data_IF_789430871906
#
_entry.id   IF_789430871906
#
_cell.length_a   1.000
_cell.length_b   1.000
_cell.length_c   1.000
_cell.angle_alpha   90.00
_cell.angle_beta   90.00
_cell.angle_gamma   90.00
#
_symmetry.space_group_name_H-M   'P 1'
#
loop_
_entity.id
_entity.type
_entity.pdbx_description
1 polymer ?
#
# COMPACT_ATOMS: atom_id res chain seq x y z
N UNK A 1 33.91 -7.82 -43.19
CA UNK A 1 32.94 -6.86 -42.74
C UNK A 1 31.48 -7.50 -42.36
N UNK A 2 31.69 -8.59 -41.38
CA UNK A 2 30.35 -9.43 -41.15
C UNK A 2 30.62 -9.81 -39.93
N UNK A 3 31.66 -9.54 -38.76
CA UNK A 3 31.30 -9.75 -37.51
C UNK A 3 31.44 -8.66 -37.13
N UNK A 4 30.95 -7.56 -37.04
CA UNK A 4 30.68 -6.37 -36.21
C UNK A 4 29.33 -6.10 -35.98
N UNK A 5 28.67 -6.37 -37.10
CA UNK A 5 26.78 -6.58 -37.20
C UNK A 5 26.06 -7.70 -36.38
N UNK A 6 27.08 -8.75 -36.19
CA UNK A 6 26.43 -10.45 -35.28
C UNK A 6 26.78 -9.33 -33.57
N UNK A 7 27.85 -8.89 -33.16
CA UNK A 7 27.88 -8.20 -31.66
C UNK A 7 26.86 -7.26 -31.50
N UNK A 8 26.64 -6.59 -32.32
CA UNK A 8 25.50 -5.40 -32.45
C UNK A 8 24.07 -5.83 -31.99
N UNK A 9 23.79 -7.20 -32.02
CA UNK A 9 22.77 -7.62 -32.08
C UNK A 9 22.31 -8.55 -31.14
N UNK A 10 23.20 -9.02 -30.68
CA UNK A 10 23.36 -9.71 -28.92
C UNK A 10 23.13 -8.54 -27.77
N UNK A 11 23.81 -7.29 -28.03
CA UNK A 11 23.94 -6.60 -27.19
C UNK A 11 22.29 -5.82 -27.02
N UNK A 12 21.12 -6.11 -27.28
CA UNK A 12 19.94 -5.55 -27.77
C UNK A 12 18.97 -6.40 -26.77
N UNK A 13 19.26 -7.38 -26.70
CA UNK A 13 18.20 -8.59 -25.77
C UNK A 13 18.10 -8.55 -24.24
N UNK A 14 19.24 -7.92 -23.49
CA UNK A 14 19.47 -7.93 -22.14
C UNK A 14 18.86 -6.86 -21.50
N UNK A 15 17.78 -5.61 -21.91
CA UNK A 15 17.38 -5.03 -22.06
C UNK A 15 15.71 -4.53 -21.30
N UNK A 16 15.23 -5.58 -21.35
CA UNK A 16 14.02 -5.83 -20.31
C UNK A 16 13.40 -6.84 -19.25
N UNK A 17 14.16 -6.20 -18.02
CA UNK A 17 14.04 -6.97 -16.91
C UNK A 17 12.79 -5.24 -16.35
N UNK A 18 11.62 -5.89 -16.69
CA UNK A 18 10.95 -4.65 -16.19
C UNK A 18 11.03 -5.51 -14.91
N UNK A 19 11.46 -4.76 -13.74
CA UNK A 19 11.39 -5.09 -12.60
C UNK A 19 9.60 -5.32 -12.04
N UNK A 20 9.32 -6.62 -11.90
CA UNK A 20 8.20 -6.85 -11.24
C UNK A 20 7.97 -5.56 -9.73
N UNK A 21 7.22 -5.04 -9.70
CA UNK A 21 7.10 -4.40 -8.92
C UNK A 21 6.13 -4.36 -7.76
N UNK A 22 6.34 -4.92 -6.54
CA UNK A 22 5.60 -5.76 -5.56
C UNK A 22 4.31 -4.90 -5.47
N UNK A 23 2.77 -5.69 -6.14
CA UNK A 23 1.68 -4.92 -5.52
C UNK A 23 0.81 -6.62 -4.87
N UNK A 24 1.12 -5.55 -3.66
CA UNK A 24 0.00 -6.31 -2.37
C UNK A 24 -1.48 -5.83 -2.54
N UNK A 25 -2.26 -7.04 -2.58
CA UNK A 25 -3.62 -6.64 -2.57
C UNK A 25 -4.06 -7.30 -0.73
N UNK A 26 -5.17 -6.19 -0.20
CA UNK A 26 -5.72 -6.47 1.05
C UNK A 26 -6.87 -7.93 0.47
N UNK A 27 -6.63 -8.38 1.73
CA UNK A 27 -7.30 -9.96 1.59
C UNK A 27 -9.02 -9.43 2.03
N UNK A 28 -9.90 -10.27 1.98
CA UNK A 28 -11.11 -10.37 2.28
C UNK A 28 -11.44 -9.98 3.35
N UNK A 29 -11.62 -8.08 3.96
CA UNK A 29 -12.13 -8.24 5.34
C UNK A 29 -13.53 -8.95 5.99
N UNK A 30 -13.70 -9.56 6.83
CA UNK A 30 -14.68 -10.21 7.47
C UNK A 30 -15.60 -9.13 8.54
N UNK A 31 -14.57 -7.17 8.67
CA UNK A 31 -15.61 -6.73 9.26
C UNK A 31 -15.93 -5.38 8.38
N UNK A 32 -15.42 -5.39 7.09
CA UNK A 32 -15.81 -4.66 5.85
C UNK A 32 -15.66 -5.44 4.46
N UNK A 33 -16.48 -6.66 4.32
CA UNK A 33 -16.32 -7.46 2.81
C UNK A 33 -16.73 -6.94 1.72
N UNK A 34 -17.30 -5.74 1.81
CA UNK A 34 -17.22 -5.02 0.29
C UNK A 34 -15.81 -4.29 0.10
N UNK A 35 -15.30 -4.05 1.33
CA UNK A 35 -13.74 -3.20 0.71
C UNK A 35 -13.17 -3.76 0.37
N UNK A 36 -12.21 -3.38 -0.78
CA UNK A 36 -11.27 -3.37 -1.69
C UNK A 36 -10.10 -2.64 -2.06
N UNK A 37 -8.87 -3.30 -1.82
CA UNK A 37 -7.87 -2.34 -2.38
C UNK A 37 -6.34 -2.93 -2.62
N UNK A 38 -5.60 -1.92 -3.42
CA UNK A 38 -4.34 -2.62 -3.17
C UNK A 38 -2.95 -1.99 -2.90
N UNK A 39 -2.19 -2.03 -2.67
CA UNK A 39 -0.65 -1.55 -2.36
C UNK A 39 0.42 -1.89 -3.38
N UNK A 40 0.71 -0.49 -4.20
CA UNK A 40 1.89 -0.07 -4.82
C UNK A 40 2.77 0.06 -4.22
N UNK A 41 4.12 -0.56 -4.18
CA UNK A 41 5.35 -0.10 -3.84
C UNK A 41 6.50 -0.14 -4.71
N UNK A 42 7.11 1.28 -5.19
CA UNK A 42 8.28 1.45 -5.76
C UNK A 42 9.38 1.67 -5.04
N UNK A 43 10.76 1.54 -5.33
CA UNK A 43 11.94 1.88 -5.26
C UNK A 43 12.33 2.92 -5.82
N UNK A 44 12.66 4.45 -5.08
CA UNK A 44 13.20 5.58 -5.30
C UNK A 44 14.92 5.21 -5.64
N UNK A 45 15.47 6.56 -6.16
CA UNK A 45 16.87 6.36 -6.29
C UNK A 45 17.08 6.54 -4.83
N UNK A 46 17.14 7.40 -3.88
CA UNK A 46 17.71 7.28 -2.90
C UNK A 46 17.08 5.91 -1.77
N UNK A 47 17.08 4.97 -2.65
CA UNK A 47 16.46 4.03 -1.67
C UNK A 47 15.75 3.37 -0.69
N UNK A 48 14.53 4.65 -0.91
CA UNK A 48 13.42 4.45 -0.34
C UNK A 48 12.47 4.11 -0.97
N UNK A 49 10.91 3.96 -0.37
CA UNK A 49 9.88 3.31 -0.71
C UNK A 49 8.82 4.20 -0.72
N UNK A 50 8.02 4.35 -2.27
CA UNK A 50 6.93 5.05 -2.73
C UNK A 50 6.00 4.57 -2.61
N UNK A 51 5.30 3.99 -1.43
CA UNK A 51 3.38 2.71 -0.81
C UNK A 51 2.52 4.22 -1.44
N UNK A 52 2.05 3.39 -2.60
CA UNK A 52 0.25 3.86 -2.94
C UNK A 52 -0.17 2.23 -2.68
N UNK A 53 -1.56 3.31 -1.29
CA UNK A 53 -2.51 2.72 -0.92
C UNK A 53 -3.60 3.30 -1.78
N UNK A 54 -4.30 2.26 -2.46
CA UNK A 54 -5.81 2.40 -3.00
C UNK A 54 -6.70 1.43 -2.40
N UNK A 55 -7.94 2.44 -1.89
CA UNK A 55 -9.16 1.28 -1.40
C UNK A 55 -10.11 1.69 -2.19
N UNK A 56 -11.05 0.81 -2.24
CA UNK A 56 -12.78 1.56 -3.21
C UNK A 56 -13.53 0.99 -1.91
N UNK A 57 -14.88 1.18 -1.97
CA UNK A 57 -16.21 0.89 -0.83
C UNK A 57 -15.99 0.65 0.53
N UNK A 58 -14.75 1.84 0.98
CA UNK A 58 -14.29 1.69 1.96
C UNK A 58 -15.59 2.84 2.65
N UNK A 59 -16.63 2.35 3.89
CA UNK A 59 -17.04 2.72 3.67
C UNK A 59 -16.33 4.24 5.06
N UNK A 60 -17.44 5.41 4.92
CA UNK A 60 -16.74 6.45 5.68
C UNK A 60 -16.70 5.83 7.34
N UNK A 61 -15.41 6.31 7.83
CA UNK A 61 -15.23 6.26 9.23
C UNK A 61 -16.20 6.49 10.51
N UNK A 62 -17.19 7.12 9.86
CA UNK A 62 -18.06 7.89 11.11
C UNK A 62 -19.59 7.12 11.16
N UNK A 63 -19.86 6.25 10.01
CA UNK A 63 -20.61 5.73 9.35
C UNK A 63 -20.03 3.90 9.74
N UNK A 64 -19.45 3.66 10.77
CA UNK A 64 -18.57 2.38 11.75
C UNK A 64 -19.57 2.21 12.56
N UNK A 65 -20.08 1.27 13.12
CA UNK A 65 -20.85 0.51 14.63
C UNK A 65 -19.90 0.19 15.42
N UNK A 66 -19.21 0.79 16.11
CA UNK A 66 -18.84 2.20 16.48
C UNK A 66 -18.54 3.08 15.26
N UNK A 67 -18.74 4.29 15.93
CA UNK A 67 -18.62 5.33 14.74
C UNK A 67 -17.32 5.45 14.90
N UNK A 68 -16.31 5.60 14.08
CA UNK A 68 -14.64 5.97 14.48
C UNK A 68 -14.39 7.12 13.56
N UNK A 69 -13.09 8.47 14.18
CA UNK A 69 -12.84 9.74 13.61
C UNK A 69 -12.26 9.47 12.24
N UNK A 70 -11.33 8.51 11.91
CA UNK A 70 -10.20 8.57 11.40
C UNK A 70 -10.18 7.26 10.58
N UNK A 71 -9.65 7.15 9.48
CA UNK A 71 -8.85 5.40 8.98
C UNK A 71 -7.39 5.28 8.94
N UNK A 72 -6.45 4.79 9.37
CA UNK A 72 -4.93 5.39 9.84
C UNK A 72 -4.23 4.09 8.93
N UNK A 73 -3.32 4.60 8.06
CA UNK A 73 -2.59 3.48 7.19
C UNK A 73 -1.66 2.92 7.77
N UNK A 74 -0.88 2.03 8.36
CA UNK A 74 -0.16 0.92 9.13
C UNK A 74 0.81 0.21 7.95
N UNK A 75 2.44 -0.10 8.56
CA UNK A 75 3.06 -0.71 7.45
C UNK A 75 3.81 -1.25 8.89
N UNK A 76 4.02 -2.75 8.45
CA UNK A 76 4.20 -3.75 9.25
C UNK A 76 5.98 -3.42 8.40
N UNK A 77 7.52 -2.98 8.69
CA UNK A 77 8.54 -3.20 7.66
C UNK A 77 9.23 -4.53 8.14
N UNK A 78 10.47 -4.68 7.21
CA UNK A 78 11.35 -6.25 7.47
C UNK A 78 11.91 -5.86 9.01
N UNK A 79 11.75 -5.30 9.36
CA UNK A 79 12.20 -5.02 10.78
C UNK A 79 11.44 -4.87 11.85
N UNK A 80 10.33 -5.81 11.67
CA UNK A 80 9.43 -5.98 12.18
C UNK A 80 8.50 -4.41 12.97
N UNK A 81 9.14 -3.37 13.04
CA UNK A 81 8.65 -2.44 13.21
C UNK A 81 7.10 -1.52 12.28
N UNK A 82 6.53 -1.78 13.08
CA UNK A 82 5.16 -1.14 12.91
C UNK A 82 5.30 0.54 12.92
N UNK A 83 4.78 0.98 11.41
CA UNK A 83 4.92 2.68 11.54
C UNK A 83 3.83 2.95 10.78
N UNK A 84 3.39 4.33 11.23
CA UNK A 84 2.26 5.10 10.71
C UNK A 84 2.53 5.80 9.50
N UNK A 85 1.63 5.33 8.15
CA UNK A 85 1.54 5.62 7.24
C UNK A 85 1.19 7.32 6.20
N UNK A 86 0.06 7.05 7.50
CA UNK A 86 -0.73 8.89 7.02
C UNK A 86 -2.23 8.13 7.18
N UNK A 87 -3.29 9.28 6.61
CA UNK A 87 -4.82 8.71 6.88
C UNK A 87 -5.08 8.36 5.62
N UNK A 88 -6.38 8.08 5.41
CA UNK A 88 -7.16 7.66 4.09
C UNK A 88 -8.54 8.28 4.47
N UNK A 89 -9.33 8.95 3.82
CA UNK A 89 -10.63 9.18 3.88
C UNK A 89 -11.51 9.16 2.76
N UNK A 90 -12.18 8.25 2.50
CA UNK A 90 -13.18 7.66 1.36
C UNK A 90 -14.45 8.52 0.89
N UNK A 91 -14.14 8.78 -0.14
CA UNK A 91 -15.15 9.76 -0.85
C UNK A 91 -15.76 9.21 -2.20
N UNK A 92 -16.93 9.88 -2.53
CA UNK A 92 -17.45 9.83 -3.95
C UNK A 92 -18.59 8.78 -4.08
N UNK A 93 -19.01 8.12 -4.83
CA UNK A 93 -19.81 7.33 -4.71
C UNK A 93 -19.41 5.83 -5.04
N UNK A 94 -18.08 5.84 -5.21
CA UNK A 94 -17.06 4.58 -5.11
C UNK A 94 -17.02 4.19 -3.98
N UNK A 95 -16.61 5.50 -2.77
CA UNK A 95 -16.23 5.49 -1.81
C UNK A 95 -14.86 5.30 -1.72
N UNK A 96 -13.71 6.06 -2.55
CA UNK A 96 -12.72 6.13 -3.08
C UNK A 96 -11.78 6.30 -1.75
N UNK A 97 -10.47 6.28 -1.74
CA UNK A 97 -9.41 6.72 -0.89
C UNK A 97 -8.14 6.16 -1.25
N UNK A 98 -7.43 7.28 -1.40
CA UNK A 98 -5.86 7.20 -1.85
C UNK A 98 -4.67 7.68 -0.75
N UNK A 99 -3.83 7.12 -0.35
CA UNK A 99 -1.93 7.57 0.13
C UNK A 99 -0.91 7.46 -0.75
N UNK A 100 -0.54 8.32 -1.29
CA UNK A 100 0.96 8.43 -1.45
C UNK A 100 1.63 8.69 -0.11
N UNK A 101 2.87 7.55 0.05
CA UNK A 101 3.78 8.46 1.00
C UNK A 101 5.14 7.53 0.87
N UNK A 102 6.00 8.20 1.65
CA UNK A 102 7.65 7.16 1.45
C UNK A 102 8.24 6.85 2.53
N UNK A 103 8.22 5.66 2.66
CA UNK A 103 8.96 4.89 3.94
C UNK A 103 10.19 4.38 3.15
N UNK A 104 11.46 4.83 4.60
CA UNK A 104 12.33 3.74 4.97
C UNK A 104 12.97 2.56 4.78
N UNK A 105 11.69 1.71 5.19
CA UNK A 105 12.15 0.45 5.58
C UNK A 105 11.18 -0.08 4.20
N UNK A 106 11.31 -1.41 4.25
CA UNK A 106 10.14 -1.78 2.87
C UNK A 106 9.34 -2.54 3.61
N UNK A 107 8.28 -2.33 3.19
CA UNK A 107 6.94 -2.82 3.94
C UNK A 107 6.52 -4.31 3.41
N UNK A 108 6.95 -4.93 4.65
CA UNK A 108 6.37 -6.78 4.52
C UNK A 108 4.75 -6.74 4.54
N UNK A 109 3.92 -5.79 4.96
CA UNK A 109 2.66 -5.60 5.56
C UNK A 109 2.27 -4.33 5.22
N UNK A 110 0.78 -4.06 4.88
CA UNK A 110 -0.09 -2.71 4.94
C UNK A 110 -1.29 -3.03 5.31
N UNK A 111 -1.88 -2.36 6.53
CA UNK A 111 -2.89 -2.31 7.49
C UNK A 111 -3.74 -1.26 7.14
N UNK A 112 -5.10 -1.18 7.61
CA UNK A 112 -5.91 0.25 7.71
C UNK A 112 -6.60 -0.15 9.14
N UNK A 113 -6.49 0.78 9.91
CA UNK A 113 -7.18 0.45 11.59
C UNK A 113 -8.61 1.84 11.28
N UNK A 114 -9.64 1.34 11.62
CA UNK A 114 -10.78 2.72 12.28
C UNK A 114 -10.13 3.27 13.79
N UNK A 115 -9.72 4.55 13.87
CA UNK A 115 -9.51 5.29 15.07
C UNK A 115 -10.14 6.34 15.53
N UNK A 116 -10.26 6.28 16.65
CA UNK A 116 -10.68 7.57 17.14
C UNK A 116 -9.51 8.82 17.43
N UNK A 117 -8.63 8.58 17.14
CA UNK A 117 -7.80 9.83 17.28
C UNK A 117 -7.02 9.90 16.05
N UNK A 118 -6.06 10.85 15.28
CA UNK A 118 -5.31 10.37 13.90
C UNK A 118 -3.85 11.05 14.73
N UNK A 119 -3.62 11.02 16.02
CA UNK A 119 -2.69 11.40 16.15
C UNK A 119 -1.88 10.44 17.11
N UNK A 120 -2.68 8.91 17.73
CA UNK A 120 -1.98 7.72 17.87
C UNK A 120 -0.67 7.54 17.63
N UNK A 121 0.56 6.57 18.55
CA UNK A 121 1.74 6.56 17.98
C UNK A 121 1.72 5.04 17.59
N UNK A 122 0.76 4.28 17.89
CA UNK A 122 0.48 2.92 17.69
C UNK A 122 -0.93 2.36 17.42
N UNK A 123 -1.11 1.42 16.54
CA UNK A 123 -3.04 1.05 16.29
C UNK A 123 -3.58 0.87 17.79
N UNK A 124 -4.66 1.30 17.80
CA UNK A 124 -5.69 0.71 18.93
C UNK A 124 -6.64 0.06 18.51
N UNK A 125 -7.29 0.73 16.97
CA UNK A 125 -8.69 0.19 16.64
C UNK A 125 -8.82 -1.00 15.64
N UNK A 126 -9.67 -1.16 15.38
CA UNK A 126 -9.99 -2.05 14.91
C UNK A 126 -9.46 -2.35 13.39
N UNK A 127 -8.98 -3.08 12.65
CA UNK A 127 -8.40 -3.67 11.98
C UNK A 127 -9.21 -3.81 10.60
N UNK A 128 -9.54 -3.12 9.75
CA UNK A 128 -10.62 -2.90 9.06
C UNK A 128 -9.65 -3.46 7.10
N UNK A 129 -9.18 -3.72 7.08
CA UNK A 129 -8.25 -4.34 5.85
C UNK A 129 -6.63 -4.47 5.95
N UNK A 130 -6.67 -5.40 5.88
CA UNK A 130 -5.01 -6.10 5.86
C UNK A 130 -4.43 -6.94 4.09
N UNK A 131 -3.15 -6.67 4.38
CA UNK A 131 -2.54 -7.45 3.17
C UNK A 131 -1.75 -9.07 4.02
N UNK A 132 -2.15 -9.20 4.82
CA UNK A 132 -1.88 -10.01 5.70
C UNK A 132 -3.07 -11.56 5.53
N UNK A 133 -2.44 -12.45 4.85
CA UNK A 133 -2.53 -14.00 4.81
C UNK A 133 -3.36 -14.68 6.11
#
# INVERSE_FOLDING_TARGET
MKTITSLATLLLVCAVLEGCTPKMNFVNSTIAPAATGTINVKKDKNKNYKVTVNVSNLAESNKLTPAKATYLVWMEGDDNSVKKLGQIAPRGKALRGELITTAISKPKEVFVTAEDNPEIAYPAGDVILTTRK
#
